data_IF_768685380181
#
_entry.id   IF_768685380181
#
_cell.length_a   1.000
_cell.length_b   1.000
_cell.length_c   1.000
_cell.angle_alpha   90.00
_cell.angle_beta   90.00
_cell.angle_gamma   90.00
#
_symmetry.space_group_name_H-M   'P 1'
#
loop_
_entity.id
_entity.type
_entity.pdbx_description
1 polymer ?
#
# COMPACT_ATOMS: atom_id res chain seq x y z
N UNK A 1 -2.79 4.25 -5.76
CA UNK A 1 -4.09 4.16 -5.29
C UNK A 1 -5.21 4.22 -6.53
N UNK A 2 -6.50 3.06 -6.13
CA UNK A 2 -7.74 3.38 -7.22
C UNK A 2 -7.61 4.68 -7.00
N UNK A 3 -7.92 5.18 -8.53
CA UNK A 3 -8.01 6.45 -9.10
C UNK A 3 -9.78 6.75 -8.12
N UNK A 4 -9.25 8.05 -7.92
CA UNK A 4 -9.73 8.70 -6.83
C UNK A 4 -9.67 8.82 -5.24
N UNK A 5 -8.98 7.42 -4.78
CA UNK A 5 -8.44 7.31 -3.77
C UNK A 5 -7.27 8.29 -2.86
N UNK A 6 -7.24 8.58 -1.97
CA UNK A 6 -6.29 9.56 -1.51
C UNK A 6 -5.29 8.26 -0.69
N UNK A 7 -4.04 8.27 -1.09
CA UNK A 7 -2.84 8.08 -0.43
C UNK A 7 -3.13 7.31 1.06
N UNK A 8 -3.19 8.35 2.04
CA UNK A 8 -3.86 7.86 3.16
C UNK A 8 -4.62 6.79 3.21
N UNK A 9 -5.81 6.81 2.59
CA UNK A 9 -6.92 6.31 2.89
C UNK A 9 -6.42 4.84 2.06
N UNK A 10 -5.85 4.98 1.05
CA UNK A 10 -5.42 3.28 0.65
C UNK A 10 -4.33 3.01 1.42
N UNK A 11 -3.35 3.66 2.20
CA UNK A 11 -2.51 3.00 3.49
C UNK A 11 -2.99 2.16 4.53
N UNK A 12 -4.30 2.85 5.01
CA UNK A 12 -5.43 2.60 5.95
C UNK A 12 -5.94 0.87 5.69
N UNK A 13 -6.07 1.45 4.48
CA UNK A 13 -7.27 -0.13 3.64
C UNK A 13 -6.09 -1.02 3.90
N UNK A 14 -5.28 -0.79 3.15
CA UNK A 14 -3.79 -2.14 3.26
C UNK A 14 -3.73 -3.11 4.23
N UNK A 15 -3.34 -1.80 5.67
CA UNK A 15 -3.32 -2.38 7.16
C UNK A 15 -4.80 -3.15 7.48
N UNK A 16 -5.42 -2.55 7.61
CA UNK A 16 -7.24 -2.69 8.28
C UNK A 16 -7.31 -4.42 7.32
N UNK A 17 -7.25 -4.31 6.24
CA UNK A 17 -7.75 -5.15 5.56
C UNK A 17 -6.88 -6.41 4.73
N UNK A 18 -5.76 -6.19 4.85
CA UNK A 18 -4.84 -7.04 4.22
C UNK A 18 -3.83 -7.23 4.92
N UNK A 19 -3.74 -6.29 6.55
CA UNK A 19 -2.57 -6.63 7.09
C UNK A 19 -1.28 -6.49 6.37
N UNK A 20 -0.98 -5.55 5.73
CA UNK A 20 0.08 -4.88 4.92
C UNK A 20 0.39 -2.68 5.75
N UNK A 21 1.21 -2.81 6.72
CA UNK A 21 1.94 -1.60 6.53
C UNK A 21 2.42 -1.20 5.37
N UNK A 22 1.92 0.04 4.52
CA UNK A 22 2.66 0.74 3.88
C UNK A 22 2.60 2.82 4.62
N UNK A 23 3.45 3.28 3.31
CA UNK A 23 3.89 4.76 4.26
C UNK A 23 2.88 5.06 2.72
N UNK A 24 2.12 6.63 3.00
CA UNK A 24 0.71 7.01 2.44
C UNK A 24 2.24 8.36 1.52
N UNK A 25 2.30 8.45 0.27
CA UNK A 25 2.73 9.01 -0.86
C UNK A 25 2.61 10.83 -0.29
N UNK A 26 1.57 11.33 0.42
CA UNK A 26 1.58 12.09 0.71
C UNK A 26 2.61 13.18 1.61
N UNK A 27 2.96 11.85 2.55
CA UNK A 27 4.06 11.77 3.58
C UNK A 27 5.68 12.37 2.43
N UNK A 28 5.54 11.96 1.14
CA UNK A 28 6.43 12.01 0.31
C UNK A 28 6.38 14.30 -0.31
N UNK A 29 5.78 14.92 -0.16
CA UNK A 29 5.02 15.81 -0.74
C UNK A 29 3.57 15.65 -2.16
N UNK A 30 3.23 16.53 -2.40
CA UNK A 30 2.15 16.73 -3.49
C UNK A 30 2.22 15.99 -4.43
N UNK A 31 2.67 15.56 -4.83
CA UNK A 31 3.73 14.36 -6.09
C UNK A 31 3.26 12.88 -5.91
N UNK A 32 3.16 12.78 -4.27
CA UNK A 32 3.32 11.68 -4.13
C UNK A 32 1.62 11.18 -4.16
N UNK A 33 0.70 11.96 -4.05
CA UNK A 33 -0.60 12.07 -3.55
C UNK A 33 -0.97 11.12 -4.74
N UNK A 34 -1.97 10.07 -4.41
CA UNK A 34 -2.42 8.62 -5.21
C UNK A 34 -1.58 7.68 -5.51
N UNK A 35 -0.27 7.77 -4.44
CA UNK A 35 1.02 6.25 -4.00
C UNK A 35 0.72 6.10 -2.86
N UNK A 36 1.12 4.52 -3.18
CA UNK A 36 2.02 4.50 -1.53
C UNK A 36 3.34 3.91 -1.69
N UNK A 37 4.31 3.69 -0.69
CA UNK A 37 5.68 3.26 -0.70
C UNK A 37 5.73 1.85 0.08
N UNK A 38 6.55 0.88 -0.72
CA UNK A 38 6.44 -0.33 -0.28
C UNK A 38 7.84 -0.17 -0.21
N UNK A 39 8.05 -1.06 0.84
CA UNK A 39 10.03 -1.59 1.63
C UNK A 39 9.82 -3.09 0.95
N UNK A 40 11.28 -2.84 0.08
CA UNK A 40 11.67 -4.27 -0.40
C UNK A 40 12.00 -5.12 0.96
N UNK A 41 12.70 -4.56 1.67
CA UNK A 41 14.25 -5.12 2.71
C UNK A 41 13.56 -6.01 3.26
N UNK A 42 13.20 -7.13 2.74
CA UNK A 42 12.28 -8.39 3.77
C UNK A 42 12.67 -9.90 2.88
N UNK A 43 12.27 -10.63 3.56
CA UNK A 43 12.54 -11.95 2.76
C UNK A 43 11.68 -11.85 1.56
N UNK A 44 12.39 -12.89 0.31
CA UNK A 44 11.24 -12.63 -0.91
C UNK A 44 9.79 -13.34 -0.55
N UNK A 45 10.14 -14.53 0.17
CA UNK A 45 8.81 -14.70 0.40
C UNK A 45 8.07 -13.97 1.30
N UNK A 46 7.82 -12.93 2.16
CA UNK A 46 7.21 -11.72 2.43
C UNK A 46 6.59 -10.93 1.76
N UNK A 47 7.34 -10.72 0.87
CA UNK A 47 6.90 -9.64 -0.98
C UNK A 47 5.93 -10.57 -1.39
N UNK A 48 6.12 -12.32 -1.66
CA UNK A 48 4.95 -12.76 -2.40
C UNK A 48 3.68 -13.17 -1.71
N UNK A 49 3.83 -13.14 -0.46
CA UNK A 49 2.49 -12.93 0.60
C UNK A 49 2.02 -11.79 0.37
N UNK A 50 2.48 -10.31 0.77
CA UNK A 50 2.25 -8.92 0.37
C UNK A 50 1.42 -8.93 -0.57
N UNK A 51 2.37 -9.42 -1.93
CA UNK A 51 1.39 -10.06 -3.08
C UNK A 51 0.05 -10.39 -3.57
N UNK A 52 0.00 -11.53 -2.58
CA UNK A 52 -0.91 -12.20 -2.53
C UNK A 52 -2.28 -12.00 -1.98
N UNK A 53 -2.25 -10.65 -0.62
CA UNK A 53 -2.88 -10.57 -0.17
C UNK A 53 -3.53 -9.40 -1.07
N UNK A 54 -2.53 -8.36 -1.19
CA UNK A 54 -2.98 -7.03 -2.34
C UNK A 54 -4.26 -8.03 -3.05
N UNK A 55 -3.82 -8.91 -3.95
CA UNK A 55 -4.52 -9.32 -4.89
C UNK A 55 -5.88 -9.93 -4.22
N UNK A 56 -6.00 -10.05 -2.94
CA UNK A 56 -7.60 -10.39 -2.84
C UNK A 56 -8.25 -9.68 -2.32
N UNK A 57 -7.60 -8.50 -2.01
CA UNK A 57 -8.37 -6.93 -1.78
C UNK A 57 -8.97 -6.74 -3.16
N UNK A 58 -10.31 -6.23 -2.91
CA UNK A 58 -11.13 -5.54 -4.30
C UNK A 58 -10.40 -4.07 -4.46
N UNK A 59 -9.76 -4.15 -5.25
CA UNK A 59 -9.07 -2.70 -5.62
C UNK A 59 -10.15 -2.07 -6.99
#
# INVERSE_FOLDING_TARGET
CPEGTDSTVFADRLLEEADIVTTPGVGYGPHGEGYVRMALTVEEEILEEAAARIRRLAL
#
